data_IF_736699249560
#
_entry.id   IF_736699249560
#
_cell.length_a   1.000
_cell.length_b   1.000
_cell.length_c   1.000
_cell.angle_alpha   90.00
_cell.angle_beta   90.00
_cell.angle_gamma   90.00
#
_symmetry.space_group_name_H-M   'P 1'
#
loop_
_entity.id
_entity.type
_entity.pdbx_description
1 polymer ?
#
# COMPACT_ATOMS: atom_id res chain seq x y z
N UNK A 1 -30.34 1.94 -29.24
CA UNK A 1 -28.88 2.53 -29.41
C UNK A 1 -28.68 2.76 -27.69
N UNK A 2 -28.42 1.74 -26.78
CA UNK A 2 -28.45 1.77 -25.79
C UNK A 2 -26.59 2.83 -25.38
N UNK A 3 -26.54 4.14 -24.98
CA UNK A 3 -25.67 4.65 -24.65
C UNK A 3 -25.19 3.96 -23.06
N UNK A 4 -24.12 3.41 -23.27
CA UNK A 4 -23.30 2.67 -22.04
C UNK A 4 -22.68 4.13 -21.67
N UNK A 5 -22.98 4.39 -20.65
CA UNK A 5 -22.08 5.64 -19.59
C UNK A 5 -21.01 4.97 -19.18
N UNK A 6 -20.05 5.63 -19.71
CA UNK A 6 -18.54 5.54 -19.51
C UNK A 6 -18.78 5.86 -17.89
N UNK A 7 -18.98 4.88 -16.87
CA UNK A 7 -18.96 5.00 -14.98
C UNK A 7 -17.91 5.73 -14.97
N UNK A 8 -17.46 7.32 -14.67
CA UNK A 8 -16.53 7.90 -14.29
C UNK A 8 -16.21 7.18 -12.43
N UNK A 9 -15.35 6.62 -12.84
CA UNK A 9 -14.32 6.07 -11.71
C UNK A 9 -13.99 7.53 -11.28
N UNK A 10 -14.28 8.02 -10.10
CA UNK A 10 -13.78 8.93 -9.29
C UNK A 10 -13.08 8.51 -8.36
N UNK A 11 -11.42 9.09 -8.75
CA UNK A 11 -10.62 8.03 -7.80
C UNK A 11 -9.85 9.25 -7.14
N UNK A 12 -9.52 9.22 -6.06
CA UNK A 12 -8.86 10.27 -5.06
C UNK A 12 -7.47 10.04 -5.49
N UNK A 13 -6.75 11.24 -6.31
CA UNK A 13 -5.51 11.14 -6.50
C UNK A 13 -4.49 11.88 -5.41
N UNK A 14 -4.10 11.10 -4.62
CA UNK A 14 -3.50 11.24 -3.55
C UNK A 14 -1.78 11.50 -4.14
N UNK A 15 -1.75 12.95 -4.72
CA UNK A 15 -0.09 12.79 -4.68
C UNK A 15 -0.05 13.98 -3.54
N UNK A 16 0.79 12.67 -2.57
CA UNK A 16 1.82 13.10 -1.66
C UNK A 16 1.10 14.02 -0.71
N UNK A 17 0.99 14.06 0.04
CA UNK A 17 0.58 14.96 1.61
C UNK A 17 -0.32 14.79 2.62
N UNK A 18 -1.59 13.80 1.55
CA UNK A 18 -2.89 13.53 3.02
C UNK A 18 -2.18 12.51 3.44
N UNK A 19 -1.82 12.34 5.05
CA UNK A 19 -2.09 11.93 6.18
C UNK A 19 -3.16 11.17 6.10
N UNK A 20 -3.14 10.09 5.82
CA UNK A 20 -4.27 9.18 6.13
C UNK A 20 -4.50 8.81 7.37
N UNK A 21 -5.67 8.89 8.04
CA UNK A 21 -6.16 7.99 10.01
C UNK A 21 -6.48 6.66 9.33
N UNK A 22 -6.11 5.78 10.88
CA UNK A 22 -6.76 4.54 10.43
C UNK A 22 -7.75 4.27 10.03
N UNK A 23 -8.92 4.85 10.16
CA UNK A 23 -10.09 4.86 9.70
C UNK A 23 -10.34 4.90 8.07
N UNK A 24 -9.51 6.32 7.70
CA UNK A 24 -9.57 6.35 6.02
C UNK A 24 -8.39 5.36 5.42
N UNK A 25 -7.63 4.78 5.89
CA UNK A 25 -6.62 3.83 5.44
C UNK A 25 -7.54 2.51 5.49
N UNK A 26 -8.13 1.97 6.47
CA UNK A 26 -9.54 0.95 6.42
C UNK A 26 -10.20 1.22 5.10
N UNK A 27 -10.99 1.84 5.16
CA UNK A 27 -11.97 2.69 3.75
C UNK A 27 -11.18 1.82 2.72
N UNK A 28 -10.21 3.19 2.29
CA UNK A 28 -9.60 3.31 1.40
C UNK A 28 -8.54 2.19 0.68
N UNK A 29 -8.28 0.89 1.78
CA UNK A 29 -8.23 -0.27 1.08
C UNK A 29 -9.17 -1.27 1.62
N UNK A 30 -10.54 -1.26 1.58
CA UNK A 30 -11.02 -1.77 2.36
C UNK A 30 -10.85 -2.89 3.10
N UNK A 31 -9.99 -2.91 4.37
CA UNK A 31 -9.77 -3.48 5.17
C UNK A 31 -10.64 -3.48 6.41
N UNK A 32 -10.29 -4.44 7.75
CA UNK A 32 -10.86 -4.03 8.79
C UNK A 32 -9.33 -3.10 9.96
N UNK A 33 -9.74 -2.89 10.79
CA UNK A 33 -8.43 -2.13 11.31
C UNK A 33 -7.69 -3.33 11.78
N UNK A 34 -8.40 -4.98 12.63
CA UNK A 34 -7.53 -5.60 12.82
C UNK A 34 -6.17 -5.95 11.76
N UNK A 35 -6.61 -6.05 10.53
CA UNK A 35 -5.77 -6.17 9.34
C UNK A 35 -4.74 -5.09 9.13
N UNK A 36 -5.39 -3.88 9.55
CA UNK A 36 -4.51 -3.02 9.63
C UNK A 36 -2.99 -2.82 10.62
N UNK A 37 -3.86 -3.17 11.72
CA UNK A 37 -2.68 -3.68 12.90
C UNK A 37 -1.78 -4.63 12.44
N UNK A 38 -2.06 -5.98 11.60
CA UNK A 38 -1.19 -7.08 11.40
C UNK A 38 -0.36 -6.54 10.58
N UNK A 39 -0.49 -5.50 9.87
CA UNK A 39 0.25 -4.63 8.57
C UNK A 39 1.38 -4.14 8.91
N UNK A 40 1.15 -3.67 10.43
CA UNK A 40 1.99 -2.27 11.05
C UNK A 40 2.96 -3.20 11.84
N UNK A 41 2.24 -4.25 12.72
CA UNK A 41 3.22 -4.92 13.19
C UNK A 41 4.15 -5.91 12.12
N UNK A 42 4.34 -6.27 10.93
CA UNK A 42 4.96 -6.79 10.24
C UNK A 42 5.68 -5.62 9.50
N UNK A 43 5.94 -4.57 9.54
CA UNK A 43 6.54 -3.83 9.16
C UNK A 43 6.14 -2.95 7.60
N UNK A 44 4.93 -3.84 7.46
CA UNK A 44 4.46 -3.39 5.78
C UNK A 44 4.04 -1.79 5.64
N UNK A 45 3.03 -1.39 6.63
CA UNK A 45 3.04 -0.14 6.86
C UNK A 45 3.75 0.79 8.16
N UNK A 46 4.16 1.87 8.01
CA UNK A 46 4.82 2.55 9.20
C UNK A 46 3.64 4.08 9.47
N UNK A 47 2.42 3.68 10.38
CA UNK A 47 2.23 4.62 11.44
C UNK A 47 3.09 6.25 11.66
N UNK A 48 3.22 7.17 11.52
CA UNK A 48 3.41 8.44 12.57
C UNK A 48 2.04 8.45 13.61
N UNK A 49 3.03 8.50 14.64
CA UNK A 49 2.27 8.84 16.12
C UNK A 49 2.44 7.93 16.98
N UNK A 50 2.39 7.94 18.24
CA UNK A 50 2.86 6.73 19.25
C UNK A 50 2.00 5.64 19.63
N UNK A 51 0.33 6.19 19.22
CA UNK A 51 -0.79 5.16 19.76
C UNK A 51 -1.71 5.61 18.43
N UNK A 52 -2.36 4.10 18.42
CA UNK A 52 -3.62 3.94 17.36
C UNK A 52 -4.39 4.90 17.42
N UNK A 53 -5.12 5.69 18.23
CA UNK A 53 -5.81 7.12 18.06
C UNK A 53 -4.95 8.30 16.98
N UNK A 54 -3.76 8.19 17.45
CA UNK A 54 -3.01 9.55 16.74
C UNK A 54 -2.20 9.08 15.42
N UNK A 55 -2.21 7.86 15.44
CA UNK A 55 -2.22 7.40 13.54
C UNK A 55 -2.34 7.89 12.28
N UNK A 56 -1.10 8.38 11.73
CA UNK A 56 -1.43 9.11 10.50
C UNK A 56 -0.41 7.98 9.72
N UNK A 57 -0.93 7.60 8.19
CA UNK A 57 -0.52 6.87 7.25
C UNK A 57 -0.16 7.76 5.96
N UNK A 58 1.11 7.69 5.55
CA UNK A 58 1.55 8.10 4.14
C UNK A 58 0.48 7.62 2.82
N UNK A 59 -0.09 8.33 1.65
CA UNK A 59 -0.48 7.60 0.48
C UNK A 59 0.49 6.03 0.09
N UNK A 60 1.64 6.30 0.16
CA UNK A 60 2.89 5.02 -0.08
C UNK A 60 1.62 3.56 0.41
N UNK A 61 1.18 4.17 2.02
CA UNK A 61 0.65 2.49 2.54
C UNK A 61 -0.19 1.88 2.18
N UNK A 62 -1.07 2.44 1.29
CA UNK A 62 -1.87 2.03 0.53
C UNK A 62 -1.36 1.91 -1.03
N UNK A 63 -0.31 1.63 -1.52
CA UNK A 63 0.25 0.86 -2.35
C UNK A 63 0.64 -0.20 -1.78
N UNK A 64 1.25 -0.34 -0.76
CA UNK A 64 1.85 -1.32 -0.05
C UNK A 64 0.82 -2.10 0.58
N UNK A 65 -0.35 -1.78 1.28
CA UNK A 65 -1.14 -2.69 1.65
C UNK A 65 -1.84 -3.69 0.00
N UNK A 66 -1.73 -3.00 -0.55
CA UNK A 66 -2.72 -3.38 -2.31
C UNK A 66 -1.60 -4.18 -2.59
N UNK A 67 -0.40 -4.15 -2.50
CA UNK A 67 0.94 -4.95 -3.16
C UNK A 67 0.47 -5.98 -2.26
N UNK A 68 0.70 -6.38 -1.12
CA UNK A 68 0.79 -7.02 0.04
C UNK A 68 -0.78 -7.96 -0.08
N UNK A 69 -1.94 -7.53 -0.23
CA UNK A 69 -3.69 -8.02 -0.72
C UNK A 69 -3.01 -8.96 -2.33
N UNK A 70 -2.29 -8.76 -3.00
CA UNK A 70 -2.24 -9.31 -4.26
C UNK A 70 -0.64 -10.30 -3.95
N UNK A 71 0.39 -10.22 -3.38
CA UNK A 71 0.65 -10.87 -3.44
C UNK A 71 0.07 -12.57 -2.59
N UNK A 72 -0.58 -12.39 -1.22
CA UNK A 72 -1.66 -12.80 -0.53
C UNK A 72 -2.29 -14.14 -1.83
N UNK A 73 -2.98 -13.06 -2.38
CA UNK A 73 -4.06 -13.37 -3.30
C UNK A 73 -3.64 -14.41 -4.35
N UNK A 74 -2.79 -13.69 -5.47
CA UNK A 74 -2.22 -14.36 -6.42
C UNK A 74 -0.97 -15.54 -6.46
N UNK A 75 -0.30 -15.32 -5.01
CA UNK A 75 1.08 -16.16 -4.85
C UNK A 75 0.57 -17.08 -3.68
N UNK A 76 -0.55 -16.65 -2.94
CA UNK A 76 -0.73 -17.83 -1.79
C UNK A 76 0.04 -17.31 -0.23
N UNK A 77 0.77 -16.65 -0.44
CA UNK A 77 1.75 -15.98 0.53
C UNK A 77 1.15 -15.12 1.48
N UNK A 78 1.39 -15.81 3.23
CA UNK A 78 1.60 -15.60 3.96
C UNK A 78 1.66 -13.90 4.52
N UNK A 79 1.38 -13.06 5.49
CA UNK A 79 1.91 -11.79 5.72
C UNK A 79 3.25 -11.10 5.82
N UNK A 80 3.95 -12.36 6.40
CA UNK A 80 5.21 -12.42 7.27
C UNK A 80 6.26 -12.52 5.64
N UNK A 81 5.76 -13.67 4.56
CA UNK A 81 6.25 -13.49 3.32
C UNK A 81 6.03 -12.58 2.20
N UNK A 82 4.55 -11.77 2.32
CA UNK A 82 4.53 -10.67 1.36
C UNK A 82 5.22 -9.65 1.60
N UNK A 83 5.48 -8.96 3.10
CA UNK A 83 6.43 -8.41 3.79
C UNK A 83 8.08 -8.36 3.30
N UNK A 84 8.48 -9.86 3.21
CA UNK A 84 9.73 -9.94 2.51
C UNK A 84 9.66 -10.26 1.20
N UNK A 85 8.87 -10.25 0.22
CA UNK A 85 8.59 -10.15 -1.13
C UNK A 85 8.56 -8.71 -1.10
N UNK A 86 7.37 -7.70 -0.73
CA UNK A 86 7.55 -6.71 -1.05
C UNK A 86 8.97 -5.52 -0.78
N UNK A 87 10.00 -6.07 0.22
CA UNK A 87 11.05 -5.51 0.67
C UNK A 87 12.08 -6.41 -0.49
N UNK A 88 12.20 -7.33 -1.52
CA UNK A 88 12.85 -8.02 -2.49
C UNK A 88 12.56 -7.06 -3.34
N UNK A 89 11.37 -6.53 -3.78
CA UNK A 89 10.67 -5.62 -4.72
C UNK A 89 11.06 -4.43 -4.73
N UNK A 90 10.96 -3.68 -3.50
CA UNK A 90 11.79 -2.50 -3.24
C UNK A 90 13.64 -2.03 -3.94
N UNK A 91 14.26 -3.23 -3.47
CA UNK A 91 15.37 -3.45 -3.64
C UNK A 91 15.55 -3.82 -4.97
N UNK A 92 14.84 -4.64 -5.75
CA UNK A 92 15.02 -4.87 -7.71
C UNK A 92 14.51 -3.26 -7.98
N UNK A 93 13.71 -2.29 -7.74
CA UNK A 93 13.32 -1.53 -8.05
C UNK A 93 14.70 -0.41 -7.60
N UNK A 94 15.54 -0.29 -6.60
CA UNK A 94 16.67 -0.05 -6.20
C UNK A 94 17.50 -0.02 -6.98
N UNK A 95 17.77 -1.04 -7.59
CA UNK A 95 19.24 -2.35 -8.40
C UNK A 95 18.88 -1.67 -10.03
N UNK A 96 18.03 -1.70 -10.09
CA UNK A 96 16.79 -0.87 -11.91
C UNK A 96 17.44 -0.06 -11.66
N UNK A 97 17.26 1.21 -10.93
CA UNK A 97 17.43 2.53 -11.05
C UNK A 97 18.53 2.98 -10.74
N UNK A 98 19.78 2.18 -9.90
CA UNK A 98 21.19 2.03 -10.24
C UNK A 98 21.96 1.84 -12.05
N UNK A 99 21.23 0.77 -12.09
CA UNK A 99 21.86 0.17 -13.70
C UNK A 99 21.57 1.17 -14.64
N UNK A 100 20.16 1.47 -14.55
CA UNK A 100 19.73 3.00 -15.57
C UNK A 100 20.75 4.21 -15.71
N UNK A 101 21.31 4.70 -14.10
CA UNK A 101 22.13 5.41 -13.95
C UNK A 101 23.52 5.21 -14.29
N UNK A 102 24.10 3.68 -15.04
CA UNK A 102 25.51 3.46 -15.86
C UNK A 102 25.05 3.18 -16.98
N UNK A 103 23.69 2.85 -17.38
CA UNK A 103 23.99 3.15 -18.87
C UNK A 103 23.58 4.32 -19.60
N UNK A 104 23.76 5.52 -18.72
CA UNK A 104 23.82 6.86 -19.51
C UNK A 104 25.06 7.37 -19.75
#
# INVERSE_FOLDING_TARGET
MTNDLLKMISGDLLENEADLTLAELCRACQLPAERVFELVEEGIIEPLGQEPSSWYFQGVSIRRVRCVQRLERDLGVNTAGAALALDLLDELTRLRAHLRRFER
#
